data_IF_763944789179
#
_entry.id   IF_763944789179
#
_cell.length_a   1.000
_cell.length_b   1.000
_cell.length_c   1.000
_cell.angle_alpha   90.00
_cell.angle_beta   90.00
_cell.angle_gamma   90.00
#
_symmetry.space_group_name_H-M   'P 1'
#
loop_
_entity.id
_entity.type
_entity.pdbx_description
1 polymer ?
#
# COMPACT_ATOMS: atom_id res chain seq x y z
N UNK A 1 -33.54 -26.57 -17.50
CA UNK A 1 -33.01 -26.93 -15.77
C UNK A 1 -31.71 -26.02 -16.38
N UNK A 2 -31.51 -24.54 -15.81
CA UNK A 2 -30.71 -23.55 -15.87
C UNK A 2 -29.91 -24.02 -14.24
N UNK A 3 -28.87 -24.32 -14.07
CA UNK A 3 -27.63 -24.08 -13.26
C UNK A 3 -27.64 -22.61 -13.16
N UNK A 4 -28.31 -22.52 -11.77
CA UNK A 4 -27.98 -21.33 -11.28
C UNK A 4 -26.12 -21.22 -10.74
N UNK A 5 -25.28 -20.70 -11.71
CA UNK A 5 -23.63 -20.79 -11.45
C UNK A 5 -24.21 -19.80 -9.68
N UNK A 6 -23.69 -20.15 -8.62
CA UNK A 6 -23.49 -19.76 -7.29
C UNK A 6 -22.16 -19.08 -7.69
N UNK A 7 -22.35 -17.94 -8.03
CA UNK A 7 -21.17 -16.78 -7.59
C UNK A 7 -20.80 -16.72 -6.26
N UNK A 8 -19.73 -16.90 -5.82
CA UNK A 8 -18.86 -17.04 -4.61
C UNK A 8 -19.28 -15.32 -4.64
N UNK A 9 -19.51 -14.91 -3.07
CA UNK A 9 -19.70 -13.67 -2.91
C UNK A 9 -18.27 -13.07 -2.83
N UNK A 10 -18.06 -11.93 -3.60
CA UNK A 10 -16.79 -11.15 -4.27
C UNK A 10 -16.25 -10.73 -2.63
N UNK A 11 -15.00 -10.85 -2.66
CA UNK A 11 -14.15 -10.39 -2.24
C UNK A 11 -14.14 -8.78 -1.27
N UNK A 12 -14.13 -8.57 -0.30
CA UNK A 12 -14.35 -7.53 0.80
C UNK A 12 -13.14 -7.01 0.86
N UNK A 13 -12.98 -5.70 0.09
CA UNK A 13 -11.89 -4.76 0.78
C UNK A 13 -12.21 -3.82 1.46
N UNK A 14 -11.87 -3.20 2.98
CA UNK A 14 -11.93 -2.35 3.72
C UNK A 14 -10.93 -1.41 3.24
N UNK A 15 -11.46 -0.11 3.13
CA UNK A 15 -10.70 0.81 2.53
C UNK A 15 -11.33 1.90 3.61
N UNK A 16 -10.05 2.62 4.91
CA UNK A 16 -10.02 3.30 5.97
C UNK A 16 -10.06 4.83 5.52
N UNK A 17 -10.65 5.57 5.81
CA UNK A 17 -10.80 7.43 5.87
C UNK A 17 -10.48 7.70 7.15
N UNK A 18 -9.19 8.47 7.29
CA UNK A 18 -9.34 9.07 8.20
C UNK A 18 -9.12 10.76 8.03
N UNK A 19 -9.48 11.70 8.70
CA UNK A 19 -9.60 13.50 8.18
C UNK A 19 -8.13 13.83 7.86
N UNK A 20 -8.31 13.85 6.57
CA UNK A 20 -7.50 14.32 6.02
C UNK A 20 -6.53 13.20 5.04
N UNK A 21 -7.14 12.11 5.15
CA UNK A 21 -7.50 11.17 4.01
C UNK A 21 -7.96 11.65 2.85
N UNK A 22 -7.29 11.48 1.86
CA UNK A 22 -7.01 11.95 -0.01
C UNK A 22 -7.36 10.72 -0.86
N UNK A 23 -7.05 9.77 -0.68
CA UNK A 23 -6.87 8.58 -1.24
C UNK A 23 -7.89 7.54 -1.45
N UNK A 24 -8.67 7.68 -0.63
CA UNK A 24 -9.62 6.45 -0.64
C UNK A 24 -10.65 6.39 -1.08
N UNK A 25 -10.86 7.46 -2.08
CA UNK A 25 -11.94 7.33 -3.67
C UNK A 25 -11.04 6.50 -4.38
N UNK A 26 -9.80 6.66 -4.79
CA UNK A 26 -9.30 6.16 -5.64
C UNK A 26 -8.74 4.88 -5.30
N UNK A 27 -8.13 4.23 -3.63
CA UNK A 27 -7.93 3.07 -3.46
C UNK A 27 -9.86 2.79 -3.60
N UNK A 28 -10.41 2.89 -3.53
CA UNK A 28 -11.80 1.87 -3.67
C UNK A 28 -12.55 2.11 -4.96
N UNK A 29 -11.51 2.47 -5.96
CA UNK A 29 -12.03 2.27 -7.30
C UNK A 29 -10.88 1.43 -7.12
N UNK A 30 -9.44 1.34 -7.49
CA UNK A 30 -9.08 0.46 -7.47
C UNK A 30 -9.54 -1.07 -7.18
N UNK A 31 -9.88 -0.94 -5.84
CA UNK A 31 -10.59 -2.09 -5.41
C UNK A 31 -11.43 -2.78 -6.55
N UNK A 32 -12.65 -1.66 -7.23
CA UNK A 32 -13.78 -2.27 -8.07
C UNK A 32 -13.27 -2.92 -9.45
N UNK A 33 -12.23 -2.30 -9.87
CA UNK A 33 -11.81 -2.27 -11.21
C UNK A 33 -10.42 -3.84 -10.77
N UNK A 34 -10.35 -4.43 -9.76
CA UNK A 34 -9.47 -5.29 -9.44
C UNK A 34 -10.61 -6.71 -9.19
N UNK A 35 -11.79 -6.24 -8.84
CA UNK A 35 -13.19 -7.26 -9.14
C UNK A 35 -14.05 -7.13 -7.62
N UNK A 36 -13.21 -7.00 -6.58
CA UNK A 36 -13.38 -6.74 -5.03
C UNK A 36 -14.68 -6.01 -4.64
N UNK A 37 -15.01 -5.79 -3.72
CA UNK A 37 -16.09 -4.97 -2.96
C UNK A 37 -15.47 -4.15 -2.05
N UNK A 38 -15.38 -2.21 -2.40
CA UNK A 38 -14.79 -1.65 -1.86
C UNK A 38 -16.11 -1.91 -0.27
N UNK A 39 -15.38 -1.73 0.78
CA UNK A 39 -16.02 -1.64 2.33
C UNK A 39 -15.51 0.19 2.70
N UNK A 40 -16.12 0.95 3.28
CA UNK A 40 -15.82 2.18 3.46
C UNK A 40 -15.60 1.93 5.33
N UNK A 41 -14.54 1.80 5.70
CA UNK A 41 -14.28 2.33 6.89
C UNK A 41 -13.81 3.58 7.68
N UNK A 42 -14.76 4.07 8.51
CA UNK A 42 -14.17 5.15 9.52
C UNK A 42 -13.24 4.99 10.55
N UNK A 43 -12.56 6.17 10.79
CA UNK A 43 -11.48 6.30 11.78
C UNK A 43 -12.25 6.39 13.15
N UNK A 44 -13.03 6.15 13.93
CA UNK A 44 -14.01 5.78 15.03
C UNK A 44 -14.76 4.64 14.50
N UNK A 45 -14.67 3.46 13.70
CA UNK A 45 -15.10 2.34 13.55
C UNK A 45 -14.47 1.36 14.41
N UNK A 46 -15.01 0.86 15.16
CA UNK A 46 -14.47 -0.57 16.48
C UNK A 46 -14.90 -1.59 15.91
N UNK A 47 -15.07 -1.80 14.46
CA UNK A 47 -15.24 -2.99 13.50
C UNK A 47 -15.17 -3.03 12.37
N UNK A 48 -14.13 -3.72 11.21
CA UNK A 48 -13.71 -3.70 10.16
C UNK A 48 -14.78 -4.47 9.31
N UNK A 49 -16.30 -4.51 9.86
CA UNK A 49 -17.05 -4.98 9.34
C UNK A 49 -17.57 -6.07 8.11
N UNK A 50 -16.61 -6.97 8.53
CA UNK A 50 -16.37 -8.35 7.98
C UNK A 50 -15.67 -8.11 6.39
N UNK A 51 -14.96 -7.69 6.50
CA UNK A 51 -14.00 -7.61 5.24
C UNK A 51 -13.04 -8.60 5.35
N UNK A 52 -12.57 -8.60 4.08
CA UNK A 52 -11.40 -9.97 4.05
C UNK A 52 -9.75 -9.60 3.77
N UNK A 53 -9.51 -7.87 3.55
CA UNK A 53 -8.45 -7.40 3.41
C UNK A 53 -8.83 -5.74 3.86
N UNK A 54 -8.09 -5.26 4.29
CA UNK A 54 -7.75 -3.52 4.63
C UNK A 54 -6.68 -2.99 3.49
N UNK A 55 -7.05 -1.75 3.29
CA UNK A 55 -6.65 -0.74 2.49
C UNK A 55 -6.01 0.34 3.23
N UNK A 56 -5.21 0.93 4.01
CA UNK A 56 -5.21 2.39 4.77
C UNK A 56 -3.92 3.26 3.81
N UNK A 57 -5.18 3.81 3.27
CA UNK A 57 -4.67 4.60 1.54
C UNK A 57 -3.96 5.93 2.26
N UNK A 58 -3.17 6.71 1.03
CA UNK A 58 -2.78 8.05 1.01
C UNK A 58 -3.38 9.31 1.52
N UNK A 59 -2.42 10.36 1.91
CA UNK A 59 -3.02 11.88 2.16
C UNK A 59 -2.30 12.02 3.74
N UNK A 60 -3.01 12.76 4.31
CA UNK A 60 -2.34 13.67 5.56
C UNK A 60 -3.21 13.26 6.35
N UNK A 61 -2.67 12.13 7.12
CA UNK A 61 -4.32 12.19 8.17
C UNK A 61 -4.16 12.63 9.28
N UNK A 62 -4.83 13.55 9.98
CA UNK A 62 -4.79 14.43 10.73
C UNK A 62 -4.03 15.63 10.86
N UNK A 63 -3.59 15.82 9.24
CA UNK A 63 -2.96 17.02 9.26
C UNK A 63 -1.39 16.43 9.13
N UNK A 64 -0.74 15.61 9.72
CA UNK A 64 0.47 14.68 10.27
C UNK A 64 1.07 16.05 11.08
N UNK A 65 0.33 16.23 12.04
CA UNK A 65 0.71 16.67 13.10
C UNK A 65 1.30 16.28 13.91
N UNK A 66 2.45 16.08 14.58
CA UNK A 66 3.75 15.53 14.76
C UNK A 66 4.94 15.11 14.14
N UNK A 67 4.27 14.03 13.93
CA UNK A 67 4.77 13.70 12.28
C UNK A 67 3.99 12.69 11.39
N UNK A 68 4.14 12.27 10.22
CA UNK A 68 3.29 11.47 9.66
C UNK A 68 2.71 10.24 10.22
N UNK A 69 1.35 10.24 10.09
CA UNK A 69 0.89 8.55 10.77
C UNK A 69 0.50 8.41 12.42
N UNK A 70 1.33 9.66 13.21
CA UNK A 70 1.45 9.29 14.59
C UNK A 70 0.01 9.27 15.15
N UNK A 71 -0.92 10.07 15.33
CA UNK A 71 -2.13 10.17 15.65
C UNK A 71 -2.89 9.15 15.59
N UNK A 72 -2.94 8.98 13.76
CA UNK A 72 -3.55 7.63 12.98
C UNK A 72 -3.36 6.38 13.64
N UNK A 73 -2.53 5.66 14.00
CA UNK A 73 -2.20 4.70 14.52
C UNK A 73 -3.37 4.52 16.02
N UNK A 74 -3.48 5.92 16.55
CA UNK A 74 -4.42 5.32 18.11
C UNK A 74 -5.72 5.15 17.79
N UNK A 75 -5.86 5.66 16.34
CA UNK A 75 -7.47 5.74 15.87
C UNK A 75 -8.36 4.52 15.91
N UNK A 76 -9.56 4.59 16.76
CA UNK A 76 -10.40 2.51 17.06
C UNK A 76 -9.96 1.61 15.72
N UNK A 77 -10.27 1.87 14.29
CA UNK A 77 -10.14 1.09 13.56
C UNK A 77 -8.87 0.92 13.23
N UNK A 78 -7.61 1.60 13.72
CA UNK A 78 -6.37 0.47 13.90
C UNK A 78 -5.93 0.05 14.90
N UNK A 79 -6.66 -0.18 15.80
CA UNK A 79 -6.66 -1.12 16.62
C UNK A 79 -7.46 -2.44 16.36
N UNK A 80 -8.12 -2.45 15.88
CA UNK A 80 -9.19 -3.49 14.93
C UNK A 80 -8.01 -3.86 13.71
N UNK A 81 -7.84 -3.36 12.97
CA UNK A 81 -6.66 -3.51 11.82
C UNK A 81 -5.12 -4.15 12.46
N UNK A 82 -4.56 -3.83 13.81
CA UNK A 82 -3.54 -4.16 14.05
C UNK A 82 -3.95 -6.29 14.93
N UNK A 83 -4.78 -6.22 15.67
CA UNK A 83 -5.36 -7.39 15.34
C UNK A 83 -5.49 -8.28 14.55
N UNK A 84 -6.26 -7.89 13.74
CA UNK A 84 -6.69 -8.37 12.52
C UNK A 84 -5.35 -8.92 11.45
N UNK A 85 -4.17 -8.16 11.31
CA UNK A 85 -3.02 -8.09 10.97
C UNK A 85 -2.04 -9.29 11.66
N UNK A 86 -2.47 -9.32 12.94
CA UNK A 86 -1.85 -10.27 13.78
C UNK A 86 -2.75 -11.67 13.44
N UNK A 87 -3.97 -11.82 13.04
CA UNK A 87 -4.22 -12.84 12.75
C UNK A 87 -3.83 -13.53 11.23
N UNK A 88 -3.42 -12.45 10.60
CA UNK A 88 -3.32 -12.76 9.14
C UNK A 88 -3.72 -12.41 8.40
N UNK A 89 -4.88 -11.18 8.40
CA UNK A 89 -5.45 -10.71 7.68
C UNK A 89 -4.55 -9.42 6.58
N UNK A 90 -4.73 -9.58 5.60
CA UNK A 90 -3.89 -8.60 4.48
C UNK A 90 -4.37 -7.13 4.41
N UNK A 91 -3.17 -6.18 4.79
CA UNK A 91 -3.55 -5.21 5.30
C UNK A 91 -2.27 -4.43 4.25
N UNK A 92 -2.66 -3.52 3.31
CA UNK A 92 -1.80 -2.65 2.58
C UNK A 92 -1.55 -1.35 2.92
N UNK A 93 -0.83 -0.89 3.23
CA UNK A 93 -0.34 0.91 3.52
C UNK A 93 0.19 1.02 2.48
N UNK A 94 -0.39 3.20 1.70
CA UNK A 94 0.01 2.85 0.57
C UNK A 94 0.31 4.87 0.86
N UNK A 95 1.43 5.21 0.67
CA UNK A 95 2.10 6.55 1.25
C UNK A 95 1.95 6.90 2.63
N UNK A 96 0.67 7.56 3.08
CA UNK A 96 0.19 8.11 4.60
C UNK A 96 0.32 6.49 5.07
N UNK A 97 -0.55 5.38 4.53
CA UNK A 97 -0.82 4.56 4.63
C UNK A 97 0.35 3.92 5.28
N UNK A 98 1.50 3.97 4.78
CA UNK A 98 2.89 2.88 5.24
C UNK A 98 3.42 3.89 6.18
N UNK A 99 3.19 4.90 6.41
CA UNK A 99 3.74 5.63 7.53
C UNK A 99 2.70 5.41 8.93
N UNK A 100 1.22 5.55 8.63
CA UNK A 100 0.74 5.00 9.63
C UNK A 100 1.12 3.61 9.97
N UNK A 101 1.29 2.50 8.95
CA UNK A 101 1.99 1.04 9.77
C UNK A 101 3.13 0.89 10.31
N UNK A 102 4.02 1.72 9.81
CA UNK A 102 5.50 1.48 10.60
C UNK A 102 5.17 2.75 11.81
N UNK A 103 4.56 3.75 12.28
CA UNK A 103 3.62 3.85 13.33
C UNK A 103 3.22 3.19 14.51
N UNK A 104 2.24 2.12 14.11
CA UNK A 104 1.69 0.97 14.76
C UNK A 104 2.70 -0.33 14.61
N UNK A 105 3.75 -0.06 14.47
CA UNK A 105 4.79 -0.93 14.34
C UNK A 105 4.44 -2.49 13.90
N UNK A 106 3.51 -2.59 12.92
CA UNK A 106 3.13 -3.64 12.08
C UNK A 106 4.13 -3.58 10.65
N UNK A 107 4.82 -2.57 10.74
CA UNK A 107 6.18 -2.83 9.36
C UNK A 107 7.56 -2.36 10.22
N UNK A 108 8.25 -2.64 9.75
CA UNK A 108 10.12 -2.41 9.91
C UNK A 108 10.05 -0.68 9.36
N UNK A 109 11.16 -0.02 10.47
CA UNK A 109 11.73 1.20 9.94
C UNK A 109 10.74 2.28 10.26
N UNK A 110 10.82 3.24 9.22
CA UNK A 110 10.43 4.77 9.91
C UNK A 110 10.43 5.58 8.26
N UNK A 111 9.69 6.56 8.57
CA UNK A 111 9.78 7.39 7.02
C UNK A 111 9.93 8.89 7.18
N UNK A 112 10.91 9.40 7.01
CA UNK A 112 11.19 10.54 7.46
C UNK A 112 10.74 11.39 6.06
N UNK A 113 11.23 13.23 5.86
CA UNK A 113 11.25 13.64 5.20
C UNK A 113 12.49 13.77 3.91
N UNK A 114 11.83 14.07 2.83
CA UNK A 114 12.53 13.33 1.56
C UNK A 114 14.21 14.11 1.25
N UNK A 115 15.12 13.48 1.52
CA UNK A 115 16.48 14.31 1.32
C UNK A 115 16.40 15.34 0.75
N UNK A 116 16.00 15.98 -0.21
CA UNK A 116 16.00 16.98 -0.53
C UNK A 116 15.18 18.23 -0.31
N UNK A 117 14.23 17.47 0.65
CA UNK A 117 13.69 18.85 1.79
C UNK A 117 12.23 19.66 0.71
N UNK A 118 12.07 18.47 -0.32
CA UNK A 118 10.59 19.08 -1.25
C UNK A 118 9.57 18.10 -1.46
N UNK A 119 8.41 18.50 -1.72
CA UNK A 119 7.27 17.77 -2.04
C UNK A 119 7.78 17.01 -3.50
N UNK A 120 7.82 15.58 -3.73
CA UNK A 120 7.50 15.45 -4.91
C UNK A 120 6.80 14.31 -5.45
N UNK A 121 6.44 14.84 -6.70
CA UNK A 121 5.18 14.50 -7.50
C UNK A 121 5.43 14.00 -9.32
N UNK A 122 5.55 12.81 -9.28
CA UNK A 122 6.82 11.86 -10.20
C UNK A 122 5.74 10.96 -11.06
N UNK A 123 5.68 10.46 -12.01
CA UNK A 123 5.45 8.71 -12.48
C UNK A 123 7.06 8.48 -12.03
N UNK A 124 7.16 7.09 -11.29
CA UNK A 124 8.18 6.66 -10.80
C UNK A 124 8.12 5.13 -10.94
N UNK A 125 9.55 4.49 -11.32
CA UNK A 125 9.74 2.86 -11.58
C UNK A 125 10.06 2.51 -10.63
N UNK A 126 9.56 1.47 -10.37
CA UNK A 126 10.17 0.53 -8.96
C UNK A 126 10.46 -0.86 -9.51
N UNK A 127 11.17 -1.58 -8.71
CA UNK A 127 11.56 -3.04 -8.96
C UNK A 127 10.67 -3.73 -8.10
N UNK A 128 10.13 -5.03 -8.70
CA UNK A 128 9.47 -6.12 -7.36
C UNK A 128 10.40 -6.60 -7.31
N UNK A 129 11.05 -6.62 -5.68
CA UNK A 129 11.87 -7.26 -5.39
C UNK A 129 11.75 -8.99 -4.16
N UNK A 130 10.03 -8.86 -4.62
CA UNK A 130 9.38 -10.13 -3.52
C UNK A 130 8.30 -10.43 -4.29
N UNK A 131 7.88 -11.73 -4.15
CA UNK A 131 6.72 -11.67 -4.73
C UNK A 131 5.88 -12.66 -4.17
N UNK A 132 6.38 -13.21 -2.68
CA UNK A 132 5.22 -14.13 -1.70
C UNK A 132 4.93 -13.29 -0.73
N UNK A 133 3.88 -12.10 -1.26
CA UNK A 133 2.95 -10.78 -0.38
C UNK A 133 1.76 -11.68 -0.84
N UNK A 134 0.47 -11.28 -0.10
CA UNK A 134 -0.52 -11.09 -0.30
C UNK A 134 -0.72 -10.00 -1.69
N UNK A 135 0.03 -9.18 -1.82
CA UNK A 135 0.10 -7.92 -2.54
C UNK A 135 0.77 -8.22 -3.72
N UNK A 136 1.38 -8.93 -4.11
CA UNK A 136 2.35 -8.93 -5.25
C UNK A 136 2.85 -10.35 -5.63
N UNK A 137 1.59 -11.44 -5.53
CA UNK A 137 1.83 -12.35 -6.07
C UNK A 137 1.29 -12.60 -7.50
N UNK A 138 0.82 -11.95 -8.29
CA UNK A 138 0.91 -11.26 -9.88
C UNK A 138 1.95 -10.67 -10.44
N UNK A 139 2.94 -10.46 -10.19
CA UNK A 139 4.39 -9.99 -10.46
C UNK A 139 5.32 -11.00 -10.68
N UNK A 140 6.76 -10.87 -11.29
CA UNK A 140 7.47 -11.71 -11.74
C UNK A 140 8.74 -10.80 -10.49
N UNK A 141 9.29 -11.80 -9.78
CA UNK A 141 10.69 -11.42 -9.35
C UNK A 141 11.81 -10.16 -10.34
N UNK A 142 11.90 -9.01 -9.91
CA UNK A 142 12.97 -8.32 -10.76
C UNK A 142 11.65 -7.46 -11.82
N UNK A 143 10.80 -7.70 -12.23
CA UNK A 143 9.79 -7.17 -12.36
C UNK A 143 9.61 -5.27 -13.07
N UNK A 144 9.84 -4.41 -13.51
CA UNK A 144 9.75 -2.97 -13.09
C UNK A 144 8.51 -2.69 -13.97
N UNK A 145 7.51 -2.17 -12.58
CA UNK A 145 6.57 -1.17 -12.35
C UNK A 145 6.89 0.23 -12.98
N UNK A 146 5.61 0.98 -13.33
CA UNK A 146 5.80 2.16 -13.56
C UNK A 146 4.23 3.36 -12.35
N UNK A 147 3.96 3.54 -11.51
CA UNK A 147 3.14 4.06 -10.82
C UNK A 147 3.63 5.58 -10.05
N UNK A 148 2.40 6.08 -10.12
CA UNK A 148 2.82 7.48 -9.47
C UNK A 148 3.35 7.72 -8.19
N UNK A 149 4.05 8.62 -7.84
CA UNK A 149 5.16 8.65 -6.53
C UNK A 149 4.43 10.68 -6.38
N UNK A 150 3.60 10.46 -4.67
CA UNK A 150 3.49 11.97 -4.55
C UNK A 150 3.60 12.07 -2.76
N UNK A 151 4.93 12.50 -2.40
CA UNK A 151 5.18 12.84 -0.88
C UNK A 151 6.58 13.68 -1.08
N UNK A 152 5.77 13.97 0.45
CA UNK A 152 7.21 15.03 1.05
C UNK A 152 8.16 14.44 2.03
N UNK A 153 7.31 13.48 2.75
CA UNK A 153 7.64 12.57 3.70
C UNK A 153 8.09 10.99 3.53
N UNK A 154 8.73 10.66 2.37
CA UNK A 154 8.93 8.98 1.98
C UNK A 154 10.48 8.78 2.14
N UNK A 155 11.42 9.29 2.51
CA UNK A 155 12.27 8.43 2.74
C UNK A 155 12.26 7.48 3.91
N UNK A 156 12.46 6.28 3.40
CA UNK A 156 12.29 5.36 4.36
C UNK A 156 13.55 5.20 5.25
N UNK A 157 13.68 4.80 6.19
CA UNK A 157 15.27 4.90 7.19
C UNK A 157 15.10 3.64 7.92
N UNK A 158 15.65 2.70 8.54
CA UNK A 158 16.32 2.26 9.84
C UNK A 158 18.15 1.45 10.01
N UNK A 159 18.02 1.39 11.05
CA UNK A 159 19.29 1.32 11.34
C UNK A 159 20.48 0.35 9.95
N UNK A 160 21.64 -0.10 10.16
CA UNK A 160 21.95 -0.58 9.59
C UNK A 160 21.77 -1.91 9.82
N UNK A 161 21.93 -2.65 11.00
CA UNK A 161 21.39 -3.77 11.26
C UNK A 161 20.04 -4.19 11.01
N UNK A 162 19.25 -3.22 10.91
CA UNK A 162 17.67 -3.72 10.53
C UNK A 162 17.68 -3.36 8.98
N UNK A 163 18.54 -2.70 8.02
CA UNK A 163 18.89 -3.13 6.82
C UNK A 163 18.89 -4.29 6.39
N UNK A 164 20.31 -4.85 6.89
CA UNK A 164 20.93 -6.13 6.84
C UNK A 164 20.05 -6.95 6.43
N UNK A 165 19.32 -7.10 7.92
CA UNK A 165 17.93 -8.24 8.10
C UNK A 165 16.35 -7.82 7.15
N UNK A 166 16.40 -6.79 6.61
CA UNK A 166 15.33 -6.60 5.77
C UNK A 166 15.86 -7.39 4.32
N UNK A 167 16.93 -6.90 3.88
CA UNK A 167 17.45 -7.66 2.69
C UNK A 167 17.90 -9.00 2.81
N UNK A 168 18.32 -10.00 4.27
CA UNK A 168 18.45 -11.46 4.36
C UNK A 168 17.32 -12.19 4.41
N UNK A 169 16.28 -11.33 4.53
CA UNK A 169 14.93 -12.48 5.30
C UNK A 169 14.15 -12.22 3.95
N UNK A 170 14.20 -10.98 2.75
CA UNK A 170 13.70 -10.97 2.04
C UNK A 170 12.13 -10.30 1.99
N UNK A 171 12.36 -9.16 3.35
CA UNK A 171 11.37 -8.34 3.31
C UNK A 171 11.34 -6.95 2.64
N UNK A 172 12.02 -6.73 2.17
CA UNK A 172 11.88 -5.86 0.83
C UNK A 172 10.94 -6.12 -0.20
N UNK A 173 10.16 -5.08 -0.84
CA UNK A 173 8.87 -5.62 -1.20
C UNK A 173 9.64 -5.11 -2.96
N UNK A 174 9.32 -3.79 -3.07
CA UNK A 174 9.46 -2.98 -3.52
C UNK A 174 11.10 -1.77 -3.72
N UNK A 175 11.54 -1.70 -4.67
CA UNK A 175 12.97 -0.69 -5.16
C UNK A 175 12.52 0.35 -5.47
N UNK A 176 13.24 1.64 -5.44
CA UNK A 176 12.96 2.89 -6.43
C UNK A 176 14.66 2.36 -7.42
N UNK A 177 13.75 2.93 -8.61
CA UNK A 177 14.67 2.63 -9.60
C UNK A 177 14.87 4.06 -10.29
N UNK A 178 15.86 4.39 -9.58
CA UNK A 178 16.79 6.31 -9.33
C UNK A 178 16.26 6.50 -8.51
N UNK A 179 16.78 6.42 -7.53
CA UNK A 179 16.48 6.84 -5.89
C UNK A 179 16.33 8.07 -5.73
N UNK A 180 14.85 8.81 -5.89
CA UNK A 180 14.04 9.89 -5.71
C UNK A 180 14.32 10.97 -4.78
N UNK A 181 13.91 10.28 -3.39
CA UNK A 181 13.86 10.58 -2.32
C UNK A 181 14.89 10.49 -0.92
N UNK A 182 15.75 9.99 -1.51
CA UNK A 182 16.73 9.36 -0.62
C UNK A 182 16.35 8.18 0.36
N UNK A 183 15.64 7.34 0.02
CA UNK A 183 15.36 6.25 0.48
C UNK A 183 16.86 5.19 0.53
N UNK A 184 16.78 4.94 2.28
CA UNK A 184 18.34 4.23 2.71
C UNK A 184 17.86 2.89 1.56
N UNK A 185 18.85 1.95 0.53
CA UNK A 185 19.25 1.17 -0.06
C UNK A 185 17.79 0.73 -1.28
N UNK A 186 17.46 2.70 -1.43
CA UNK A 186 16.27 2.36 -2.35
C UNK A 186 14.80 1.71 -2.19
N UNK A 187 14.69 1.69 -0.88
CA UNK A 187 13.66 0.92 -0.50
C UNK A 187 12.18 1.75 -1.00
N UNK A 188 11.39 1.01 -1.64
CA UNK A 188 10.41 1.85 -1.89
C UNK A 188 9.00 1.38 -1.12
N UNK A 189 9.34 0.27 -0.71
CA UNK A 189 7.95 -0.42 0.15
C UNK A 189 8.65 -1.72 0.63
N UNK A 190 8.20 -2.30 2.09
CA UNK A 190 8.05 -3.27 2.87
C UNK A 190 7.11 -4.12 3.09
N UNK A 191 7.31 -5.50 3.93
CA UNK A 191 6.60 -6.06 4.51
C UNK A 191 7.10 -6.84 5.80
N UNK A 192 6.20 -7.03 6.47
CA UNK A 192 6.27 -8.27 8.18
C UNK A 192 7.15 -9.57 7.58
N UNK A 193 7.27 -10.12 8.66
CA UNK A 193 7.72 -11.32 8.37
C UNK A 193 7.21 -12.04 7.68
N UNK A 194 5.44 -12.06 8.39
CA UNK A 194 4.39 -13.48 7.73
C UNK A 194 3.86 -12.81 6.46
N UNK A 195 4.40 -11.50 5.91
CA UNK A 195 4.04 -11.35 4.26
C UNK A 195 2.23 -10.81 4.16
N UNK A 196 1.85 -10.75 4.92
CA UNK A 196 0.70 -10.10 4.80
C UNK A 196 0.04 -9.00 5.27
N UNK A 197 0.72 -7.87 5.51
CA UNK A 197 1.19 -6.41 5.61
C UNK A 197 2.22 -6.49 4.70
N UNK A 198 1.61 -4.97 3.85
CA UNK A 198 3.01 -4.71 2.91
C UNK A 198 2.33 -2.79 2.43
N UNK A 199 3.59 -2.56 3.11
CA UNK A 199 3.81 -0.69 3.13
C UNK A 199 4.51 -0.57 1.68
N UNK A 200 3.93 0.50 1.11
CA UNK A 200 4.42 1.22 -0.41
C UNK A 200 4.05 2.67 -0.61
N UNK A 201 5.40 3.49 -0.69
CA UNK A 201 5.56 4.76 -0.66
C UNK A 201 4.99 5.12 -1.69
N UNK A 202 5.13 4.92 -3.20
CA UNK A 202 4.41 4.95 -4.35
C UNK A 202 2.63 4.68 -4.35
N UNK A 203 1.82 4.37 -5.13
CA UNK A 203 0.53 5.02 -4.91
C UNK A 203 -0.32 4.26 -6.53
N UNK A 204 0.14 2.89 -6.53
CA UNK A 204 -0.76 1.91 -7.34
C UNK A 204 -2.28 2.39 -7.55
N UNK A 205 -3.07 3.01 -6.94
CA UNK A 205 -4.57 2.99 -7.10
C UNK A 205 -4.42 4.29 -7.74
N UNK A 206 -3.23 5.23 -8.35
CA UNK A 206 -3.46 5.61 -9.81
C UNK A 206 -2.66 5.55 -10.65
N UNK A 207 -2.68 3.74 -10.77
CA UNK A 207 -1.83 3.16 -12.05
C UNK A 207 -2.93 1.76 -12.32
N UNK A 208 -4.43 2.17 -12.13
CA UNK A 208 -5.27 0.89 -12.30
C UNK A 208 -5.92 1.11 -14.09
N UNK A 209 -6.00 2.25 -14.63
CA UNK A 209 -6.78 2.36 -15.61
C UNK A 209 -5.61 3.43 -17.03
N UNK A 210 -5.73 3.08 -17.67
CA UNK A 210 -5.15 4.01 -18.97
C UNK A 210 -5.87 5.21 -18.66
N UNK A 211 -4.59 6.01 -18.97
CA UNK A 211 -4.62 7.54 -19.00
C UNK A 211 -5.39 8.44 -17.72
N UNK A 212 -5.02 7.35 -16.49
CA UNK A 212 -4.99 8.04 -15.17
C UNK A 212 -3.88 8.10 -14.76
N UNK A 213 -3.74 9.17 -13.74
CA UNK A 213 -2.15 9.61 -13.57
C UNK A 213 -1.96 10.91 -14.24
N UNK A 214 -1.32 11.69 -13.73
CA UNK A 214 -0.41 12.51 -14.12
C UNK A 214 0.36 12.30 -15.91
N UNK A 215 0.10 13.18 -16.70
CA UNK A 215 0.66 12.75 -18.30
C UNK A 215 2.35 12.55 -18.22
N UNK A 216 2.81 11.58 -18.45
CA UNK A 216 4.33 11.73 -18.93
C UNK A 216 4.98 12.85 -19.49
N UNK A 217 5.85 13.17 -20.10
CA UNK A 217 6.83 13.62 -20.68
C UNK A 217 6.79 13.14 -22.20
N UNK A 218 6.35 11.59 -22.30
CA UNK A 218 6.42 10.50 -23.36
C UNK A 218 4.47 10.71 -23.98
N UNK A 219 4.50 11.10 -23.53
CA UNK A 219 2.47 11.16 -23.93
C UNK A 219 1.67 10.73 -22.68
N UNK A 220 0.57 10.30 -22.74
CA UNK A 220 -0.58 10.10 -21.76
C UNK A 220 -0.32 8.88 -21.60
N UNK A 221 -0.33 8.65 -19.94
CA UNK A 221 -0.21 7.19 -19.53
C UNK A 221 -1.37 5.71 -20.14
N UNK A 222 -0.21 5.21 -20.27
CA UNK A 222 -0.92 3.80 -21.14
C UNK A 222 -0.65 2.08 -20.33
N UNK A 223 -0.23 2.85 -19.10
CA UNK A 223 0.22 1.26 -18.44
C UNK A 223 -0.63 0.99 -16.86
N UNK A 224 -1.21 0.13 -16.74
CA UNK A 224 -2.22 -0.72 -15.50
C UNK A 224 -1.31 -1.08 -14.57
N UNK A 225 0.11 -0.51 -14.73
CA UNK A 225 1.11 -1.64 -12.99
C UNK A 225 0.42 -1.76 -12.18
N UNK A 226 -0.18 -0.97 -11.50
CA UNK A 226 -0.70 -0.78 -10.05
C UNK A 226 -2.12 -1.65 -10.31
N UNK A 227 -2.64 -1.76 -10.96
CA UNK A 227 -3.52 -3.55 -10.68
C UNK A 227 -3.37 -4.07 -10.19
N UNK A 228 -1.92 -4.94 -10.47
CA UNK A 228 -1.40 -5.86 -9.81
C UNK A 228 -1.66 -6.33 -8.60
N UNK A 229 -1.43 -4.91 -7.68
CA UNK A 229 -1.23 -4.99 -6.59
C UNK A 229 -2.32 -5.59 -5.82
N UNK A 230 -3.83 -5.13 -6.26
CA UNK A 230 -5.09 -5.08 -5.75
C UNK A 230 -6.04 -6.77 -5.99
N UNK A 231 -5.06 -7.11 -7.86
CA UNK A 231 -5.55 -8.43 -7.72
C UNK A 231 -4.41 -9.31 -7.31
N UNK A 232 -3.50 -9.23 -6.42
CA UNK A 232 -2.66 -9.97 -5.94
C UNK A 232 -3.75 -10.76 -4.48
N UNK A 233 -4.01 -9.64 -4.11
CA UNK A 233 -4.60 -9.43 -2.91
C UNK A 233 -5.89 -10.50 -2.59
N UNK A 234 -7.18 -10.34 -4.32
CA UNK A 234 -8.27 -11.14 -4.29
C UNK A 234 -7.27 -12.15 -4.53
N UNK A 235 -6.68 -12.92 -5.24
CA UNK A 235 -5.81 -14.34 -5.61
C UNK A 235 -5.84 -14.85 -4.30
N UNK A 236 -4.71 -14.30 -3.37
CA UNK A 236 -4.72 -14.74 -1.79
C UNK A 236 -5.72 -15.34 -1.07
N UNK A 237 -6.82 -14.03 -1.37
CA UNK A 237 -7.79 -14.69 -0.60
C UNK A 237 -8.83 -16.02 -1.29
N UNK A 238 -8.40 -16.42 -2.48
CA UNK A 238 -9.19 -17.36 -2.79
C UNK A 238 -8.25 -18.25 -2.98
N UNK A 239 -7.20 -18.49 -2.75
CA UNK A 239 -6.36 -19.36 -2.34
C UNK A 239 -6.42 -20.18 -0.76
N UNK A 240 -6.91 -19.61 0.14
CA UNK A 240 -7.03 -19.94 1.13
C UNK A 240 -8.72 -21.26 1.52
#
# INVERSE_FOLDING_TARGET
MSESLSSSPAARIGVITFPGTLDDVDAARAVRLAGAEPVSLWHKDADLHGVDAVVVPGGFSYGDYLRCGAIARFAPVMEEVVAAAERGMPVLGICNGFQILAEAHLLPGALLRNANQRFICVEQRLRVENTQTAWTNRYAEGEEIVVPMKNGEGNFIASPEELDRLEGEGLVVFRYVGNPNGSARDIAGVRNERGNVVGLMPHPEHAVEPGFGPDSQAGPRTGTDGLGVFRSAIDSLLSV
#
